data_IF_116604847162
#
_entry.id   IF_116604847162
#
_cell.length_a   1.000
_cell.length_b   1.000
_cell.length_c   1.000
_cell.angle_alpha   90.00
_cell.angle_beta   90.00
_cell.angle_gamma   90.00
#
_symmetry.space_group_name_H-M   'P 1'
#
loop_
_entity.id
_entity.type
_entity.pdbx_description
1 polymer ?
#
# COMPACT_ATOMS: atom_id res chain seq x y z
N UNK A 1 23.67 20.19 -11.79
CA UNK A 1 23.13 18.45 -12.25
C UNK A 1 21.57 18.54 -11.35
N UNK A 2 20.52 18.55 -12.47
CA UNK A 2 19.21 18.38 -11.97
C UNK A 2 19.03 17.37 -10.52
N UNK A 3 18.05 17.90 -9.88
CA UNK A 3 17.68 16.70 -8.97
C UNK A 3 16.39 16.06 -8.85
N UNK A 4 16.02 15.34 -8.56
CA UNK A 4 14.52 14.22 -8.25
C UNK A 4 14.45 14.12 -6.65
N UNK A 5 13.43 14.82 -6.60
CA UNK A 5 13.05 13.96 -5.20
C UNK A 5 11.69 12.81 -5.05
N UNK A 6 11.50 11.87 -4.36
CA UNK A 6 10.91 11.23 -4.65
C UNK A 6 9.55 11.21 -2.72
N UNK A 7 9.15 11.69 -2.94
CA UNK A 7 8.43 11.62 -1.79
C UNK A 7 7.25 10.81 -1.44
N UNK A 8 7.39 10.19 -0.10
CA UNK A 8 6.27 8.75 -0.04
C UNK A 8 6.27 9.25 1.44
N UNK A 9 5.37 8.55 2.13
CA UNK A 9 5.38 8.39 3.60
C UNK A 9 6.53 7.15 4.08
N UNK A 10 7.39 7.88 4.72
CA UNK A 10 8.82 7.42 5.65
C UNK A 10 8.12 7.00 7.23
N UNK A 11 7.63 5.69 7.17
CA UNK A 11 7.10 4.86 8.54
C UNK A 11 8.18 3.66 9.17
N UNK A 12 8.93 4.04 9.76
CA UNK A 12 10.24 2.73 10.15
C UNK A 12 9.32 1.56 10.92
N UNK A 13 8.08 1.61 11.06
CA UNK A 13 7.12 0.94 11.70
C UNK A 13 6.40 0.36 10.75
N UNK A 14 6.50 0.92 9.29
CA UNK A 14 5.34 0.10 8.65
C UNK A 14 6.24 -0.30 7.11
N UNK A 15 6.97 -1.18 7.04
CA UNK A 15 7.57 -1.97 5.64
C UNK A 15 7.25 -1.55 4.36
N UNK A 16 6.29 -1.97 4.43
CA UNK A 16 5.28 -1.44 2.93
C UNK A 16 5.65 -0.11 2.61
N UNK A 17 5.33 1.20 3.62
CA UNK A 17 5.75 2.48 3.29
C UNK A 17 6.94 2.33 2.74
N UNK A 18 8.43 2.12 3.54
CA UNK A 18 9.48 2.03 3.36
C UNK A 18 9.87 1.40 1.47
N UNK A 19 9.12 0.48 1.64
CA UNK A 19 9.57 -0.19 0.12
C UNK A 19 8.52 0.18 -1.26
N UNK A 20 7.21 0.82 -0.96
CA UNK A 20 6.38 1.75 -1.96
C UNK A 20 7.79 2.45 -2.68
N UNK A 21 8.85 3.21 -1.88
CA UNK A 21 9.66 4.36 -3.27
C UNK A 21 10.20 3.23 -3.93
N UNK A 22 10.23 4.17 -5.43
CA UNK A 22 10.50 3.56 -6.42
C UNK A 22 12.35 3.92 -7.04
N UNK A 23 13.06 4.63 -6.10
CA UNK A 23 14.66 4.89 -5.78
C UNK A 23 15.19 3.86 -4.48
N UNK A 24 14.38 3.25 -4.48
CA UNK A 24 15.10 1.46 -3.62
C UNK A 24 15.33 0.94 -5.32
N UNK A 25 15.10 0.95 -6.38
CA UNK A 25 14.92 -0.25 -7.69
C UNK A 25 15.33 0.62 -8.56
N UNK A 26 14.93 2.01 -9.23
CA UNK A 26 15.69 2.50 -10.29
C UNK A 26 16.94 3.87 -9.82
N UNK A 27 17.30 3.84 -11.28
CA UNK A 27 18.54 5.21 -10.77
C UNK A 27 18.37 5.73 -11.97
N UNK A 28 18.09 7.08 -11.78
CA UNK A 28 18.29 8.46 -12.53
C UNK A 28 19.68 8.51 -12.79
N UNK A 29 20.39 8.37 -13.98
CA UNK A 29 21.82 8.64 -14.75
C UNK A 29 21.62 9.95 -14.59
N UNK A 30 22.62 10.90 -14.31
CA UNK A 30 22.14 12.15 -14.87
C UNK A 30 21.71 13.44 -13.69
N UNK A 31 20.82 12.29 -13.07
CA UNK A 31 20.10 13.11 -11.71
C UNK A 31 20.98 12.88 -10.33
N UNK A 32 20.70 13.63 -9.39
CA UNK A 32 20.62 13.56 -7.81
C UNK A 32 19.18 13.23 -7.46
N UNK A 33 19.64 12.06 -6.97
CA UNK A 33 18.30 11.25 -6.14
C UNK A 33 18.36 11.44 -5.13
N UNK A 34 17.09 11.82 -4.06
CA UNK A 34 16.45 12.17 -2.83
C UNK A 34 15.62 11.59 -2.21
N UNK A 35 14.90 11.04 -1.26
CA UNK A 35 14.10 10.68 -0.77
C UNK A 35 13.69 11.82 0.94
N UNK A 36 12.25 11.74 0.52
CA UNK A 36 11.88 12.55 1.30
C UNK A 36 10.15 12.19 1.69
N UNK A 37 10.07 12.25 3.01
CA UNK A 37 8.63 12.01 4.02
C UNK A 37 7.94 13.40 3.19
N UNK A 38 7.00 12.80 2.67
CA UNK A 38 5.79 13.51 2.27
C UNK A 38 4.94 14.26 3.23
N UNK A 39 5.04 14.15 4.20
CA UNK A 39 4.61 14.92 5.25
C UNK A 39 5.25 16.16 6.09
N UNK A 40 6.55 16.08 5.38
CA UNK A 40 7.70 16.83 5.99
C UNK A 40 8.39 17.49 4.57
N UNK A 41 7.73 17.64 3.60
CA UNK A 41 8.50 17.82 2.39
C UNK A 41 7.71 19.61 2.74
N UNK A 42 9.01 20.81 2.79
CA UNK A 42 8.38 22.23 2.20
C UNK A 42 8.96 22.82 1.56
N UNK A 43 8.67 23.99 0.85
CA UNK A 43 8.84 24.52 -0.01
C UNK A 43 10.37 24.92 -0.65
N UNK A 44 11.14 24.84 0.42
CA UNK A 44 12.24 25.35 -0.06
C UNK A 44 13.29 23.87 -0.69
N UNK A 45 12.99 22.90 0.38
CA UNK A 45 13.42 21.34 -0.19
C UNK A 45 13.27 20.94 -1.64
N UNK A 46 12.10 21.25 -1.64
CA UNK A 46 11.37 21.33 -3.07
C UNK A 46 11.70 22.49 -4.08
N UNK A 47 12.49 23.42 -3.81
CA UNK A 47 12.35 24.18 -4.72
C UNK A 47 13.75 23.42 -6.28
N UNK A 48 13.01 24.24 -7.39
CA UNK A 48 13.82 23.53 -8.80
C UNK A 48 14.07 21.85 -8.99
N UNK A 49 13.67 21.58 -8.26
CA UNK A 49 13.85 20.09 -8.54
C UNK A 49 12.58 19.28 -9.02
N UNK A 50 12.97 18.29 -9.69
CA UNK A 50 11.49 17.10 -10.21
C UNK A 50 11.11 16.46 -8.80
N UNK A 51 10.17 16.34 -8.85
CA UNK A 51 9.20 15.72 -7.62
C UNK A 51 8.21 14.32 -8.38
N UNK A 52 8.94 12.99 -7.61
CA UNK A 52 8.07 11.94 -7.86
C UNK A 52 7.36 11.78 -6.65
N UNK A 53 6.19 11.95 -6.62
CA UNK A 53 5.00 12.25 -5.63
C UNK A 53 4.37 10.35 -5.53
N UNK A 54 4.23 9.57 -4.58
CA UNK A 54 3.83 8.02 -4.59
C UNK A 54 4.77 7.07 -3.96
N UNK A 55 4.44 5.87 -4.39
CA UNK A 55 4.63 5.01 -3.26
C UNK A 55 3.64 5.01 -2.23
N UNK A 56 2.76 4.42 -2.53
CA UNK A 56 1.65 4.11 -1.08
C UNK A 56 0.00 4.98 -1.35
N UNK A 57 -0.53 4.54 -0.32
CA UNK A 57 -1.90 5.28 -0.86
C UNK A 57 -2.26 6.65 -0.21
N UNK A 58 -1.76 7.39 -1.03
CA UNK A 58 -2.13 8.96 -0.96
C UNK A 58 -2.95 9.99 -1.21
N UNK A 59 -3.57 9.68 -2.08
CA UNK A 59 -5.38 10.12 -2.68
C UNK A 59 -6.13 10.23 -1.44
N UNK A 60 -6.30 10.92 -0.47
CA UNK A 60 -7.27 11.13 0.43
C UNK A 60 -6.75 12.13 1.14
N UNK A 61 -7.77 12.73 1.87
CA UNK A 61 -7.82 14.66 2.66
C UNK A 61 -7.03 14.27 3.54
N UNK A 62 -6.02 13.40 3.80
CA UNK A 62 -4.76 14.06 4.99
C UNK A 62 -3.56 14.34 4.35
N UNK A 63 -3.60 13.93 2.83
CA UNK A 63 -2.33 14.06 2.53
C UNK A 63 -2.61 15.21 1.35
N UNK A 64 -4.15 15.58 0.88
CA UNK A 64 -4.47 16.73 -0.36
C UNK A 64 -3.44 18.44 0.11
N UNK A 65 -3.23 18.85 1.25
CA UNK A 65 -2.26 19.88 1.44
C UNK A 65 -1.16 19.75 1.34
N UNK A 66 -0.51 18.25 1.47
CA UNK A 66 0.84 17.85 1.51
C UNK A 66 1.47 17.96 0.15
N UNK A 67 0.29 17.17 -0.77
CA UNK A 67 0.85 16.87 -1.85
C UNK A 67 0.79 18.67 -3.06
N UNK A 68 -0.78 19.36 -2.67
CA UNK A 68 -0.36 20.86 -3.09
C UNK A 68 0.84 21.78 -2.78
N UNK A 69 1.17 21.64 -1.60
CA UNK A 69 2.00 22.19 -0.72
C UNK A 69 3.30 22.08 -1.82
N UNK A 70 3.56 20.47 -1.96
CA UNK A 70 5.21 20.23 -2.28
C UNK A 70 4.63 20.70 -4.50
N UNK A 71 3.81 20.54 -4.78
CA UNK A 71 3.72 20.71 -6.44
C UNK A 71 3.51 22.10 -6.55
N UNK A 72 3.49 23.49 -5.95
CA UNK A 72 3.27 25.04 -5.76
C UNK A 72 4.81 25.38 -5.52
N UNK A 73 6.25 24.54 -5.13
CA UNK A 73 7.47 25.56 -5.46
C UNK A 73 8.41 24.71 -6.93
N UNK A 74 8.50 23.80 -7.51
CA UNK A 74 8.57 23.16 -7.48
C UNK A 74 9.41 23.70 -9.61
N UNK A 75 9.05 25.30 -9.50
CA UNK A 75 9.67 26.20 -10.04
C UNK A 75 9.82 25.74 -11.66
N UNK A 76 9.13 25.01 -12.46
CA UNK A 76 8.92 24.72 -13.48
C UNK A 76 9.18 23.24 -13.91
N UNK A 77 10.09 22.45 -12.58
CA UNK A 77 10.50 21.11 -12.91
C UNK A 77 8.93 20.37 -13.18
N UNK A 78 9.29 19.30 -12.79
CA UNK A 78 8.24 18.00 -13.40
C UNK A 78 7.84 17.61 -12.44
N UNK A 79 6.56 17.02 -12.19
CA UNK A 79 5.70 16.57 -10.93
C UNK A 79 5.02 15.39 -11.97
N UNK A 80 5.56 14.04 -11.06
CA UNK A 80 5.43 13.47 -11.51
C UNK A 80 4.61 11.94 -10.20
N UNK A 81 3.63 11.19 -10.72
CA UNK A 81 2.97 10.30 -9.33
C UNK A 81 2.93 9.13 -10.34
N UNK A 82 3.99 7.93 -9.11
CA UNK A 82 4.06 6.84 -9.18
C UNK A 82 3.81 6.28 -8.22
N UNK A 83 2.76 5.28 -8.84
CA UNK A 83 1.76 3.99 -7.66
C UNK A 83 1.66 4.66 -6.59
N UNK A 84 1.08 5.88 -6.53
CA UNK A 84 -0.16 6.54 -5.75
C UNK A 84 -1.56 5.59 -6.02
N UNK A 85 -2.06 5.91 -4.68
CA UNK A 85 -3.48 5.13 -5.03
C UNK A 85 -4.82 6.15 -4.23
N UNK A 86 -6.09 5.48 -3.79
CA UNK A 86 -6.85 6.20 -3.27
C UNK A 86 -7.38 5.39 -1.67
N UNK A 87 -7.97 6.03 -1.26
CA UNK A 87 -7.90 5.44 0.36
C UNK A 87 -9.53 6.26 0.92
N UNK A 88 -10.71 5.55 0.60
CA UNK A 88 -11.77 5.90 1.20
C UNK A 88 -11.95 4.82 2.19
N UNK A 89 -11.99 5.69 3.53
CA UNK A 89 -12.38 5.12 4.76
C UNK A 89 -13.88 4.73 5.02
N UNK A 90 -13.70 3.59 5.82
CA UNK A 90 -15.90 3.42 6.58
C UNK A 90 -16.26 4.59 6.87
N UNK A 91 -17.95 4.30 6.47
CA UNK A 91 -18.85 3.35 5.66
C UNK A 91 -18.37 4.34 4.09
N UNK A 92 -18.10 3.02 3.19
CA UNK A 92 -18.34 3.14 1.61
C UNK A 92 -19.00 1.84 1.05
N UNK A 93 -19.42 2.76 -0.14
CA UNK A 93 -20.01 1.85 -1.17
C UNK A 93 -19.24 1.61 -2.55
N UNK A 94 -19.36 0.74 -3.35
CA UNK A 94 -19.01 0.85 -4.54
C UNK A 94 -18.60 1.90 -5.19
N UNK A 95 -20.33 2.56 -5.30
CA UNK A 95 -20.24 3.49 -5.56
C UNK A 95 -19.09 4.85 -5.70
N UNK A 96 -19.25 5.02 -3.77
CA UNK A 96 -17.75 5.90 -3.79
C UNK A 96 -16.85 5.20 -4.34
N UNK A 97 -16.00 4.38 -4.22
CA UNK A 97 -15.04 4.12 -4.78
C UNK A 97 -14.74 4.11 -6.47
N UNK A 98 -15.69 4.34 -7.28
CA UNK A 98 -16.20 4.58 -8.21
C UNK A 98 -16.30 6.37 -8.33
N UNK A 99 -16.85 6.71 -7.57
CA UNK A 99 -16.87 8.38 -7.63
C UNK A 99 -16.06 9.13 -7.35
N UNK A 100 -14.59 8.36 -6.80
CA UNK A 100 -13.62 9.28 -6.03
C UNK A 100 -12.77 10.01 -7.31
N UNK A 101 -13.08 11.38 -6.89
CA UNK A 101 -12.14 12.68 -7.26
C UNK A 101 -10.46 12.64 -7.38
N UNK A 102 -10.31 11.90 -8.57
CA UNK A 102 -8.77 11.97 -8.33
C UNK A 102 -8.37 12.70 -9.24
N UNK A 103 -9.05 14.20 -9.59
CA UNK A 103 -8.50 15.61 -10.33
C UNK A 103 -8.40 16.64 -9.05
N UNK A 104 -8.97 16.35 -8.14
CA UNK A 104 -8.52 16.90 -6.78
C UNK A 104 -6.81 17.24 -6.31
N UNK A 105 -6.10 16.36 -6.81
CA UNK A 105 -5.25 15.52 -6.05
C UNK A 105 -3.73 15.27 -7.20
N UNK A 106 -4.17 15.26 -8.75
CA UNK A 106 -3.47 15.20 -9.53
C UNK A 106 -3.46 16.06 -11.02
N UNK A 107 -3.97 17.28 -11.22
CA UNK A 107 -4.96 18.38 -12.48
C UNK A 107 -3.19 19.34 -12.53
N UNK A 108 -2.47 18.33 -11.43
CA UNK A 108 -1.07 19.45 -11.83
C UNK A 108 0.42 18.33 -11.97
N UNK A 109 -0.10 17.73 -12.58
CA UNK A 109 1.04 16.31 -12.63
C UNK A 109 1.04 16.40 -14.20
N UNK A 110 2.39 16.15 -14.60
CA UNK A 110 2.89 16.28 -15.80
C UNK A 110 2.69 14.74 -16.42
N UNK A 111 2.91 13.43 -15.88
CA UNK A 111 3.45 12.20 -15.57
C UNK A 111 2.31 11.32 -14.69
N UNK A 112 1.06 10.53 -14.72
CA UNK A 112 0.35 10.29 -14.07
C UNK A 112 0.40 8.42 -14.07
N UNK A 113 0.31 7.76 -12.83
CA UNK A 113 0.99 6.42 -12.80
C UNK A 113 0.43 6.08 -11.47
N UNK A 114 -0.92 5.44 -11.85
CA UNK A 114 -1.53 5.21 -10.38
C UNK A 114 -2.11 3.70 -10.09
N UNK A 115 -1.73 2.81 -8.97
CA UNK A 115 -1.72 1.63 -8.90
C UNK A 115 -3.02 1.04 -8.72
N UNK A 116 -4.41 2.16 -8.80
CA UNK A 116 -5.62 1.94 -8.94
C UNK A 116 -5.85 1.53 -10.11
N UNK A 117 -7.40 0.52 -10.35
CA UNK A 117 -7.94 -0.02 -11.77
C UNK A 117 -9.20 1.03 -12.13
N UNK A 118 -10.01 0.56 -13.24
CA UNK A 118 -11.00 1.60 -13.77
C UNK A 118 -10.99 2.83 -13.52
N UNK A 119 -9.54 3.71 -13.98
CA UNK A 119 -9.50 5.19 -13.95
C UNK A 119 -8.95 5.22 -15.46
N UNK A 120 -8.86 6.44 -15.61
CA UNK A 120 -8.51 6.55 -16.79
C UNK A 120 -6.63 7.06 -17.16
N UNK A 121 -5.88 6.91 -15.67
CA UNK A 121 -4.34 6.99 -15.77
C UNK A 121 -3.95 5.65 -15.96
N UNK A 122 -2.58 5.81 -16.13
CA UNK A 122 -1.33 4.78 -16.56
C UNK A 122 -1.36 3.93 -15.29
N UNK A 123 -1.89 2.55 -15.19
CA UNK A 123 -1.57 1.51 -14.16
C UNK A 123 -0.19 0.95 -13.55
N UNK A 124 0.28 1.34 -12.95
CA UNK A 124 0.86 1.58 -12.25
C UNK A 124 1.52 1.12 -10.68
N UNK A 125 1.65 -0.78 -10.64
CA UNK A 125 1.28 -1.22 -9.30
C UNK A 125 2.91 -0.36 -8.14
N UNK A 126 2.55 -1.21 -7.07
CA UNK A 126 3.69 -0.60 -5.91
C UNK A 126 5.24 -1.17 -6.60
N UNK A 127 6.24 -0.43 -6.56
CA UNK A 127 7.95 -0.53 -7.03
C UNK A 127 8.30 -1.38 -6.88
N UNK A 128 7.72 -2.14 -4.92
CA UNK A 128 8.17 -3.10 -4.33
C UNK A 128 8.13 -4.13 -5.01
N UNK A 129 7.68 -4.77 -6.01
CA UNK A 129 7.54 -5.45 -6.53
C UNK A 129 9.18 -5.95 -7.51
N UNK A 130 9.94 -5.07 -8.16
CA UNK A 130 11.09 -4.95 -8.33
C UNK A 130 11.80 -5.57 -7.30
N UNK A 131 12.03 -5.55 -6.35
CA UNK A 131 13.02 -6.55 -5.18
C UNK A 131 12.94 -7.56 -5.67
N UNK A 132 14.96 -7.90 -5.56
CA UNK A 132 15.13 -9.60 -5.55
C UNK A 132 14.86 -10.46 -5.10
N UNK A 133 14.17 -10.00 -3.69
CA UNK A 133 13.71 -11.10 -2.79
C UNK A 133 12.48 -11.86 -3.22
N UNK A 134 11.94 -11.42 -4.05
CA UNK A 134 10.74 -12.63 -4.69
C UNK A 134 11.31 -13.39 -5.54
N UNK A 135 12.62 -13.27 -5.95
CA UNK A 135 12.99 -14.56 -6.92
C UNK A 135 13.48 -15.34 -5.97
N UNK A 136 13.42 -15.67 -4.56
CA UNK A 136 13.52 -16.61 -3.79
C UNK A 136 12.67 -17.65 -3.68
N UNK A 137 12.58 -19.09 -4.36
CA UNK A 137 11.74 -19.59 -3.93
C UNK A 137 11.31 -20.51 -2.95
N UNK A 138 9.98 -20.36 -2.16
CA UNK A 138 9.69 -20.29 -1.15
C UNK A 138 8.69 -21.77 -0.95
N UNK A 139 8.59 -22.53 0.30
CA UNK A 139 7.91 -23.84 0.12
C UNK A 139 6.54 -23.46 1.28
N UNK A 140 5.45 -23.86 0.89
CA UNK A 140 4.15 -24.09 1.68
C UNK A 140 4.84 -24.73 3.28
N UNK A 141 4.42 -24.66 3.99
CA UNK A 141 4.68 -25.36 5.72
C UNK A 141 3.09 -25.03 5.97
N UNK A 142 2.12 -24.48 5.99
CA UNK A 142 1.22 -23.85 6.74
C UNK A 142 -0.09 -23.84 5.63
N UNK A 143 -1.19 -24.35 6.17
CA UNK A 143 -2.66 -23.81 5.32
C UNK A 143 -2.67 -22.43 4.91
N UNK A 144 -2.78 -21.40 6.49
CA UNK A 144 -3.07 -20.11 6.56
C UNK A 144 -1.49 -19.42 7.50
N UNK A 145 -1.74 -18.75 7.01
CA UNK A 145 -0.28 -17.08 7.52
C UNK A 145 -1.23 -16.00 8.09
N UNK A 146 -1.17 -15.29 8.90
CA UNK A 146 -2.06 -14.04 8.88
C UNK A 146 -1.10 -13.14 8.95
N UNK A 147 -1.46 -12.07 7.65
CA UNK A 147 0.15 -11.16 7.89
C UNK A 147 -1.01 -9.44 8.15
N UNK A 148 -1.32 -8.93 9.24
CA UNK A 148 -2.16 -7.71 9.71
C UNK A 148 -0.95 -6.50 9.56
N UNK A 149 -1.61 -5.75 8.76
CA UNK A 149 -1.36 -4.00 8.82
C UNK A 149 -1.25 -3.89 10.63
N UNK A 150 -0.64 -3.30 11.13
CA UNK A 150 -0.19 -3.45 12.10
C UNK A 150 -1.57 -2.63 13.85
N UNK A 151 -2.20 -1.91 12.97
CA UNK A 151 -3.41 -1.51 13.44
C UNK A 151 -4.63 -2.17 13.45
N UNK A 152 -4.89 -3.07 12.15
CA UNK A 152 -6.24 -3.73 11.87
C UNK A 152 -5.60 -5.39 11.67
N UNK A 153 -5.70 -5.35 13.29
CA UNK A 153 -4.79 -6.98 13.34
C UNK A 153 -6.26 -8.40 13.01
N UNK A 154 -6.30 -9.43 12.39
CA UNK A 154 -6.98 -9.82 12.38
C UNK A 154 -6.37 -11.43 13.37
N UNK A 155 -6.94 -11.82 14.46
CA UNK A 155 -6.95 -12.74 15.91
C UNK A 155 -7.34 -14.14 15.58
N UNK A 156 -6.92 -15.06 14.39
CA UNK A 156 -7.48 -16.55 14.75
C UNK A 156 -6.42 -16.94 15.16
N UNK A 157 -7.28 -17.68 16.03
CA UNK A 157 -6.02 -18.85 17.05
C UNK A 157 -5.18 -19.47 16.38
N UNK A 158 -4.40 -20.26 16.54
CA UNK A 158 -3.44 -21.45 15.86
C UNK A 158 -2.86 -21.14 15.02
N UNK A 159 -2.98 -19.92 13.96
CA UNK A 159 -2.37 -19.61 12.71
C UNK A 159 -1.00 -19.10 13.06
N UNK A 160 -0.08 -18.89 12.62
CA UNK A 160 1.44 -18.09 12.55
C UNK A 160 0.76 -16.70 11.88
N UNK A 161 1.34 -15.66 13.03
CA UNK A 161 0.97 -14.23 12.58
C UNK A 161 2.14 -13.80 12.41
N UNK A 162 2.29 -12.37 11.70
CA UNK A 162 2.91 -11.05 11.85
C UNK A 162 2.16 -9.83 11.58
N UNK A 163 2.86 -8.56 11.75
CA UNK A 163 2.52 -8.01 11.19
C UNK A 163 3.71 -6.88 9.94
N UNK A 164 2.73 -5.98 9.69
CA UNK A 164 4.01 -4.47 8.66
C UNK A 164 4.73 -3.79 9.76
N UNK A 165 5.29 -4.42 10.84
CA UNK A 165 6.00 -3.86 11.94
C UNK A 165 7.15 -4.44 11.82
N UNK A 166 7.09 -5.37 10.52
CA UNK A 166 8.24 -6.29 10.60
C UNK A 166 9.74 -5.30 9.72
N UNK A 167 10.86 -5.43 9.82
CA UNK A 167 11.52 -4.74 10.05
C UNK A 167 12.57 -5.46 8.12
N UNK A 168 12.29 -6.64 8.12
CA UNK A 168 12.90 -7.90 6.94
C UNK A 168 12.48 -7.75 5.71
N UNK A 169 12.45 -7.09 4.74
CA UNK A 169 11.60 -8.08 3.73
C UNK A 169 11.83 -9.31 3.12
N UNK A 170 12.95 -9.83 3.42
CA UNK A 170 13.17 -11.28 3.45
C UNK A 170 12.53 -12.24 4.20
N UNK A 171 12.14 -11.67 5.30
CA UNK A 171 11.34 -12.05 6.65
C UNK A 171 9.95 -12.48 6.28
N UNK A 172 9.15 -11.03 5.87
CA UNK A 172 8.39 -10.82 5.29
C UNK A 172 7.81 -11.66 3.95
N UNK A 173 8.41 -11.83 3.36
CA UNK A 173 8.29 -12.57 2.06
C UNK A 173 7.98 -14.25 2.33
N UNK A 174 9.03 -14.79 2.95
CA UNK A 174 9.09 -16.01 3.81
C UNK A 174 7.91 -16.64 4.64
N UNK A 175 7.40 -15.46 5.37
CA UNK A 175 6.89 -15.98 6.21
C UNK A 175 5.12 -15.85 5.16
N UNK A 176 5.26 -15.18 4.21
CA UNK A 176 3.67 -14.91 3.43
C UNK A 176 3.82 -16.07 2.59
N UNK A 177 5.45 -16.66 1.94
CA UNK A 177 5.54 -17.81 1.10
C UNK A 177 5.32 -19.19 1.74
N UNK A 178 5.45 -18.95 3.20
CA UNK A 178 5.17 -20.37 3.95
C UNK A 178 3.77 -20.54 3.69
N UNK A 179 3.02 -19.77 3.72
CA UNK A 179 1.47 -20.32 3.23
C UNK A 179 0.93 -20.59 2.15
N UNK A 180 -0.11 -21.53 2.23
CA UNK A 180 -0.64 -21.68 1.16
C UNK A 180 -2.05 -20.55 0.69
N UNK A 181 -2.28 -20.27 1.60
CA UNK A 181 -3.51 -19.17 1.53
C UNK A 181 -3.25 -17.88 2.94
N UNK A 182 -3.32 -16.97 2.30
CA UNK A 182 -2.60 -15.16 2.87
C UNK A 182 -4.06 -14.77 3.40
N UNK A 183 -4.09 -14.75 5.34
CA UNK A 183 -5.16 -13.77 5.65
C UNK A 183 -4.69 -12.92 6.09
N UNK A 184 -5.34 -11.61 5.33
CA UNK A 184 -4.39 -10.49 5.52
C UNK A 184 -5.54 -8.92 5.97
N UNK A 185 -5.21 -8.04 6.11
CA UNK A 185 -5.75 -6.94 6.64
C UNK A 185 -4.92 -5.81 6.15
N UNK A 186 -3.55 -6.35 5.71
CA UNK A 186 -2.92 -5.18 4.86
C UNK A 186 -2.64 -5.27 3.28
N UNK A 187 -2.68 -3.77 2.90
CA UNK A 187 -2.02 -3.83 1.26
C UNK A 187 -1.25 -4.70 0.95
N UNK A 188 -0.19 -4.51 1.45
CA UNK A 188 1.04 -4.80 0.85
C UNK A 188 0.91 -6.41 1.51
N UNK A 189 0.38 -6.76 2.19
CA UNK A 189 -0.25 -8.28 2.25
C UNK A 189 -0.40 -8.73 1.05
N UNK A 190 -1.65 -8.33 0.90
CA UNK A 190 -2.23 -8.75 -0.12
C UNK A 190 -1.69 -8.91 -1.48
N UNK A 191 -1.07 -7.49 -1.71
CA UNK A 191 -0.12 -7.49 -3.17
C UNK A 191 0.87 -8.23 -3.15
N UNK A 192 1.72 -8.42 -2.04
CA UNK A 192 3.03 -9.35 -1.83
C UNK A 192 2.65 -10.95 -1.65
N UNK A 193 1.44 -11.33 -1.56
CA UNK A 193 0.76 -12.29 -1.40
C UNK A 193 0.97 -13.10 -2.55
N UNK A 194 0.12 -12.14 -3.23
CA UNK A 194 -0.41 -12.45 -4.88
C UNK A 194 0.79 -12.22 -5.60
N UNK A 195 1.71 -11.74 -5.37
CA UNK A 195 3.21 -11.71 -6.32
C UNK A 195 3.52 -13.06 -6.11
N UNK A 196 3.91 -13.77 -4.98
CA UNK A 196 3.94 -15.19 -4.59
C UNK A 196 3.42 -15.51 -5.00
N UNK A 197 2.22 -15.74 -5.88
CA UNK A 197 1.03 -16.91 -6.20
C UNK A 197 0.49 -17.25 -5.40
N UNK A 198 0.61 -16.61 -4.28
CA UNK A 198 -0.48 -17.68 -3.06
C UNK A 198 -2.13 -16.77 -3.24
N UNK A 199 -2.60 -17.69 -2.75
CA UNK A 199 -4.08 -17.42 -2.26
C UNK A 199 -3.94 -15.86 -1.51
N UNK A 200 -5.27 -15.43 -1.70
CA UNK A 200 -5.52 -14.25 -0.97
C UNK A 200 -6.60 -13.76 -0.07
N UNK A 201 -6.52 -14.15 1.25
CA UNK A 201 -8.15 -13.30 1.51
C UNK A 201 -8.13 -12.00 2.58
N UNK A 202 -8.60 -10.60 1.52
CA UNK A 202 -8.29 -9.76 2.50
C UNK A 202 -9.21 -8.97 3.55
N UNK A 203 -8.87 -8.96 4.60
CA UNK A 203 -9.89 -8.16 5.47
C UNK A 203 -10.06 -6.45 5.72
N UNK A 204 -10.72 -6.08 4.59
CA UNK A 204 -10.83 -4.40 4.20
C UNK A 204 -10.63 -3.51 5.54
N UNK A 205 -10.26 -2.39 4.99
CA UNK A 205 -10.79 -1.28 6.07
C UNK A 205 -10.56 0.47 5.07
N UNK A 206 -10.18 -0.05 4.23
CA UNK A 206 -10.04 1.15 3.41
C UNK A 206 -10.69 0.85 1.92
N UNK A 207 -10.84 1.66 0.85
CA UNK A 207 -11.35 0.99 -0.49
C UNK A 207 -10.25 0.34 -1.29
N UNK A 208 -9.09 0.73 -0.89
CA UNK A 208 -7.44 0.43 -1.53
C UNK A 208 -7.42 -1.22 -1.92
N UNK A 209 -8.35 -2.45 -1.21
CA UNK A 209 -8.53 -3.49 -1.47
C UNK A 209 -8.85 -3.83 -2.71
N UNK A 210 -9.70 -3.23 -3.02
CA UNK A 210 -11.60 -3.34 -4.00
C UNK A 210 -10.56 -2.62 -5.60
N UNK A 211 -9.62 -1.75 -5.27
CA UNK A 211 -9.01 -1.40 -6.71
C UNK A 211 -7.44 -1.96 -6.99
N UNK A 212 -7.36 -2.94 -6.51
CA UNK A 212 -5.97 -4.04 -6.71
C UNK A 212 -6.25 -4.49 -7.84
N UNK A 213 -5.51 -4.58 -9.39
CA UNK A 213 -5.63 -5.09 -10.11
C UNK A 213 -6.13 -6.88 -10.13
N UNK A 214 -5.03 -7.27 -9.50
CA UNK A 214 -4.73 -8.77 -9.33
C UNK A 214 -5.73 -9.17 -7.84
N UNK A 215 -7.39 -8.99 -8.12
CA UNK A 215 -7.97 -8.87 -6.46
C UNK A 215 -8.17 -9.82 -5.73
N UNK A 216 -8.05 -10.04 -4.59
CA UNK A 216 -7.86 -10.82 -3.71
C UNK A 216 -9.14 -11.47 -2.85
N UNK A 217 -9.63 -12.16 -2.61
CA UNK A 217 -10.92 -12.72 -2.04
C UNK A 217 -11.42 -11.36 -1.00
N UNK A 218 -12.77 -11.14 -1.12
CA UNK A 218 -12.30 -9.77 0.17
C UNK A 218 -13.25 -10.47 1.32
N UNK A 219 -13.22 -10.77 2.51
CA UNK A 219 -13.92 -11.37 3.32
C UNK A 219 -14.82 -10.28 3.58
N UNK A 220 -16.36 -10.33 3.57
CA UNK A 220 -17.44 -8.91 4.32
C UNK A 220 -17.11 -8.53 5.42
N UNK A 221 -16.32 -7.58 5.89
CA UNK A 221 -16.61 -6.65 7.20
C UNK A 221 -17.69 -6.20 7.69
N UNK A 222 -18.51 -5.57 8.75
CA UNK A 222 -19.47 -4.68 9.13
C UNK A 222 -18.32 -3.96 9.79
N UNK A 223 -17.62 -3.83 10.43
CA UNK A 223 -16.38 -2.49 10.94
C UNK A 223 -15.44 -3.21 11.82
N UNK A 224 -14.65 -2.67 11.50
CA UNK A 224 -13.35 -2.80 12.71
C UNK A 224 -13.46 -2.00 13.80
N UNK A 225 -13.66 -2.86 15.15
CA UNK A 225 -14.03 -2.72 16.22
C UNK A 225 -12.50 -2.32 17.31
N UNK A 226 -12.31 -0.99 17.74
CA UNK A 226 -11.31 -0.57 18.23
C UNK A 226 -10.99 -1.57 20.01
N UNK A 227 -10.05 -2.29 20.08
CA UNK A 227 -9.35 -3.16 21.15
C UNK A 227 -10.09 -2.08 22.59
N UNK A 228 -10.68 -3.26 23.57
CA UNK A 228 -10.53 -2.39 25.11
C UNK A 228 -10.37 -3.63 25.55
N UNK A 229 -9.99 -3.34 27.18
CA UNK A 229 -10.04 -3.94 28.18
C UNK A 229 -11.30 -3.12 29.15
N UNK A 230 -12.06 -4.19 29.96
CA UNK A 230 -12.86 -3.81 30.47
C UNK A 230 -13.17 -4.74 32.17
N UNK A 231 -12.68 -3.68 32.94
CA UNK A 231 -12.65 -4.17 34.67
C UNK A 231 -14.39 -4.09 35.12
N UNK A 232 -14.65 -4.80 35.75
CA UNK A 232 -15.86 -4.72 36.33
C UNK A 232 -15.67 -5.40 38.01
N UNK A 233 -16.24 -4.80 38.10
CA UNK A 233 -16.15 -5.28 40.11
C UNK A 233 -17.92 -5.64 40.75
N UNK A 234 -18.08 -6.58 41.04
CA UNK A 234 -19.69 -6.73 41.57
C UNK A 234 -20.91 -6.74 40.61
N UNK A 235 -20.57 -7.36 39.00
CA UNK A 235 -21.14 -7.20 37.71
C UNK A 235 -20.93 -5.77 37.55
N UNK A 236 -20.66 -4.53 37.71
CA UNK A 236 -20.23 -3.12 37.39
C UNK A 236 -19.52 -2.48 36.83
N UNK A 237 -19.32 -2.22 35.37
CA UNK A 237 -18.09 -1.80 34.91
C UNK A 237 -17.73 -0.51 35.73
N UNK A 238 -16.03 -0.81 36.04
CA UNK A 238 -15.82 0.23 36.96
C UNK A 238 -14.28 0.76 36.05
N UNK A 239 -14.16 0.79 34.90
CA UNK A 239 -13.23 0.51 34.20
C UNK A 239 -12.75 0.30 32.72
N UNK A 240 -12.81 0.96 31.74
CA UNK A 240 -12.57 0.99 30.04
C UNK A 240 -11.16 1.50 30.12
N UNK A 241 -10.50 0.71 29.48
CA UNK A 241 -9.14 1.16 28.70
C UNK A 241 -9.58 0.65 27.15
N UNK A 242 -8.96 2.13 26.32
CA UNK A 242 -8.95 1.77 25.16
C UNK A 242 -7.49 1.88 23.95
N UNK A 243 -7.39 0.57 23.14
CA UNK A 243 -6.20 0.36 23.23
C UNK A 243 -5.81 1.75 21.72
N UNK A 244 -5.29 2.59 22.01
CA UNK A 244 -4.79 3.14 20.96
C UNK A 244 -4.33 2.85 19.77
N UNK A 245 -4.99 2.91 18.49
CA UNK A 245 -4.66 2.42 17.10
C UNK A 245 -4.65 1.10 17.47
N UNK A 246 -5.24 0.05 17.95
CA UNK A 246 -5.56 -1.09 17.88
C UNK A 246 -6.85 -1.32 17.61
N UNK A 247 -7.40 -2.18 16.64
CA UNK A 247 -8.47 -3.11 15.98
C UNK A 247 -8.50 -4.43 16.09
N UNK A 248 -9.67 -4.54 15.59
CA UNK A 248 -9.91 -6.22 15.54
C UNK A 248 -11.59 -6.65 15.03
N UNK A 249 -11.33 -7.26 14.19
CA UNK A 249 -12.84 -7.78 13.46
C UNK A 249 -13.62 -8.69 13.92
N UNK A 250 -14.79 -8.95 13.55
CA UNK A 250 -15.27 -10.70 13.70
C UNK A 250 -14.49 -11.61 12.58
N UNK A 251 -14.92 -12.47 12.87
CA UNK A 251 -14.02 -13.60 12.18
C UNK A 251 -15.02 -14.74 12.26
N UNK A 252 -16.42 -14.28 12.19
CA UNK A 252 -17.96 -15.17 11.67
C UNK A 252 -17.50 -15.18 10.30
N UNK A 253 -17.33 -16.88 9.36
CA UNK A 253 -17.60 -17.33 8.05
C UNK A 253 -16.69 -16.57 7.46
N UNK A 254 -15.16 -16.48 7.71
CA UNK A 254 -14.37 -15.89 6.71
C UNK A 254 -14.10 -17.31 5.99
N UNK A 255 -14.06 -18.45 5.87
CA UNK A 255 -13.74 -19.57 5.23
C UNK A 255 -14.99 -19.43 4.39
N UNK A 256 -15.81 -19.15 4.08
CA UNK A 256 -17.10 -19.18 3.22
C UNK A 256 -16.45 -18.04 1.61
N UNK A 257 -15.55 -17.28 2.32
CA UNK A 257 -15.27 -15.86 1.36
C UNK A 257 -13.65 -16.59 0.87
N UNK A 258 -13.21 -17.85 0.81
CA UNK A 258 -11.91 -19.17 0.56
C UNK A 258 -12.30 -19.02 -0.96
N UNK A 259 -13.45 -19.69 -1.38
CA UNK A 259 -13.95 -20.46 -2.36
C UNK A 259 -14.02 -19.22 -3.71
N UNK A 260 -13.67 -17.54 -3.32
CA UNK A 260 -13.33 -16.64 -4.01
C UNK A 260 -11.87 -16.11 -4.35
N UNK A 261 -11.13 -17.08 -3.64
CA UNK A 261 -9.46 -17.15 -3.94
C UNK A 261 -9.27 -17.55 -5.17
N UNK A 262 -8.63 -16.32 -5.97
CA UNK A 262 -7.85 -16.45 -7.50
C UNK A 262 -5.99 -16.18 -7.01
N UNK A 263 -5.10 -17.26 -8.05
CA UNK A 263 -4.22 -16.67 -8.08
C UNK A 263 -3.90 -15.94 -9.52
N UNK A 264 -2.69 -15.40 -8.81
CA UNK A 264 -2.19 -14.74 -10.28
C UNK A 264 -0.51 -14.85 -10.52
N UNK A 265 -0.59 -16.29 -11.39
CA UNK A 265 0.86 -16.46 -11.52
C UNK A 265 1.65 -15.62 -12.25
N UNK A 266 1.42 -14.90 -13.06
CA UNK A 266 1.92 -13.94 -13.98
C UNK A 266 1.69 -12.61 -13.43
N UNK A 267 1.55 -12.21 -11.86
CA UNK A 267 1.52 -10.97 -11.34
C UNK A 267 2.30 -10.24 -11.34
N UNK A 268 3.69 -11.28 -10.67
CA UNK A 268 4.88 -10.85 -10.85
C UNK A 268 5.52 -10.24 -11.54
N UNK A 269 5.27 -11.04 -13.20
CA UNK A 269 6.59 -10.27 -13.99
C UNK A 269 5.42 -9.12 -14.68
N UNK A 270 4.14 -9.20 -14.40
CA UNK A 270 3.27 -8.05 -15.10
C UNK A 270 3.67 -6.78 -14.24
N UNK A 271 3.91 -6.77 -13.00
CA UNK A 271 3.83 -6.33 -12.73
C UNK A 271 5.44 -5.11 -12.50
N UNK A 272 6.40 -6.24 -12.99
CA UNK A 272 7.82 -5.64 -12.92
C UNK A 272 7.64 -5.04 -14.37
N UNK A 273 7.55 -5.33 -15.32
CA UNK A 273 7.06 -4.74 -16.37
C UNK A 273 6.44 -3.53 -16.65
N UNK A 274 5.39 -3.57 -15.95
CA UNK A 274 4.52 -2.25 -15.91
C UNK A 274 5.45 -0.96 -15.04
N UNK A 275 6.34 -1.47 -14.33
CA UNK A 275 6.80 -0.32 -13.59
C UNK A 275 8.14 -0.34 -14.27
N UNK A 276 8.63 -0.94 -15.20
CA UNK A 276 9.68 -0.99 -16.15
C UNK A 276 9.23 0.26 -17.33
N UNK A 277 8.10 0.07 -17.61
CA UNK A 277 7.37 0.88 -18.81
C UNK A 277 7.52 2.07 -18.16
N UNK A 278 6.69 2.66 -16.73
CA UNK A 278 6.61 3.42 -16.83
C UNK A 278 7.89 4.50 -16.14
N UNK A 279 8.83 3.91 -15.69
CA UNK A 279 9.91 4.50 -15.45
C UNK A 279 11.17 4.92 -16.67
N UNK A 280 10.75 3.96 -18.13
CA UNK A 280 10.64 4.56 -19.14
C UNK A 280 10.22 6.01 -19.62
N UNK A 281 9.22 5.97 -19.56
CA UNK A 281 8.32 7.00 -19.74
C UNK A 281 9.05 8.17 -18.99
N UNK A 282 8.79 8.25 -17.68
CA UNK A 282 9.24 9.54 -17.03
C UNK A 282 10.96 9.89 -17.39
N UNK A 283 11.94 8.51 -17.63
CA UNK A 283 13.04 9.52 -18.24
C UNK A 283 12.88 10.30 -19.80
N UNK A 284 11.87 10.10 -20.21
CA UNK A 284 11.38 11.04 -21.69
C UNK A 284 11.38 11.96 -21.36
N UNK A 285 9.92 11.97 -20.30
CA UNK A 285 9.54 12.99 -19.61
C UNK A 285 10.55 14.09 -19.05
N UNK A 286 11.18 13.45 -18.55
CA UNK A 286 12.56 14.22 -17.42
C UNK A 286 14.00 14.88 -18.82
N UNK A 287 13.64 14.12 -20.14
CA UNK A 287 14.15 14.87 -20.89
C UNK A 287 14.39 16.11 -21.90
N UNK A 288 13.00 15.80 -21.93
CA UNK A 288 11.95 17.52 -22.15
C UNK A 288 11.80 18.63 -21.39
#
# INVERSE_FOLDING_TARGET
MDSIINCHVIDPKNIGDLLSCPLNYFTFPGYHTEKADIRQIDAEAARGKHLIIGGGGLLYSRFLTDILNSASHREGKKLIAWGIGQQVYKPFTTEDIKAFDYSQYLDDFDLIGIRDIDTPYNWVPCASCMHSAFDKKREVKHEYVVFSHKKFQIKIDDFPRITNESKSFEEVLDFLGSGETILTSSYHGAYWGTLLGRKVLAFPFSSKFYTLKHKPAIHPLDKWRQDRKRFYLFNKLVYEFRYKNKFSCALENWQNALKDCQLYPESLEESRSRNQWYYNEILEHLAD
#
